data_IF_455713916536
#
_entry.id   IF_455713916536
#
_cell.length_a   1.000
_cell.length_b   1.000
_cell.length_c   1.000
_cell.angle_alpha   90.00
_cell.angle_beta   90.00
_cell.angle_gamma   90.00
#
_symmetry.space_group_name_H-M   'P 1'
#
loop_
_entity.id
_entity.type
_entity.pdbx_description
1 polymer ?
#
# COMPACT_ATOMS: atom_id res chain seq x y z
N UNK A 1 47.95 3.23 16.46
CA UNK A 1 46.88 3.52 14.94
C UNK A 1 45.40 4.10 15.51
N UNK A 2 45.23 4.98 14.40
CA UNK A 2 43.79 5.88 15.02
C UNK A 2 42.74 4.86 14.68
N UNK A 3 41.81 5.02 15.62
CA UNK A 3 40.78 3.89 15.97
C UNK A 3 40.00 4.13 14.20
N UNK A 4 39.99 3.31 13.80
CA UNK A 4 38.63 2.85 12.64
C UNK A 4 37.21 3.11 12.95
N UNK A 5 36.24 3.18 11.69
CA UNK A 5 35.16 3.51 12.25
C UNK A 5 34.06 2.02 12.68
N UNK A 6 35.16 1.13 11.82
CA UNK A 6 35.30 -0.62 12.77
C UNK A 6 35.02 -0.45 14.20
N UNK A 7 36.04 -0.15 14.89
CA UNK A 7 36.44 -0.34 16.18
C UNK A 7 35.34 0.51 17.31
N UNK A 8 34.43 1.62 16.81
CA UNK A 8 33.52 2.22 17.03
C UNK A 8 31.98 1.51 17.10
N UNK A 9 31.78 0.78 16.60
CA UNK A 9 30.49 -0.21 15.94
C UNK A 9 30.56 -0.94 16.40
N UNK A 10 29.16 -1.84 17.61
CA UNK A 10 29.21 -2.30 18.19
C UNK A 10 29.19 -4.06 17.80
N UNK A 11 29.65 -4.93 17.90
CA UNK A 11 29.28 -6.49 16.75
C UNK A 11 27.90 -6.64 16.68
N UNK A 12 26.72 -6.25 17.42
CA UNK A 12 25.80 -6.62 17.46
C UNK A 12 24.59 -5.75 16.76
N UNK A 13 25.77 -4.51 16.06
CA UNK A 13 25.26 -3.23 15.65
C UNK A 13 23.93 -3.94 14.04
N UNK A 14 23.00 -3.32 14.62
CA UNK A 14 22.09 -2.97 13.07
C UNK A 14 23.28 -3.06 11.49
N UNK A 15 23.86 -1.85 11.49
CA UNK A 15 24.33 -1.67 10.24
C UNK A 15 25.14 -2.76 9.96
N UNK A 16 25.63 -3.38 10.42
CA UNK A 16 27.02 -4.54 10.50
C UNK A 16 25.85 -5.46 9.71
N UNK A 17 24.92 -5.90 10.35
CA UNK A 17 24.03 -7.15 10.02
C UNK A 17 23.34 -6.65 8.56
N UNK A 18 23.05 -5.34 8.19
CA UNK A 18 22.95 -4.92 7.00
C UNK A 18 24.06 -4.82 5.92
N UNK A 19 24.80 -4.65 6.13
CA UNK A 19 25.96 -4.55 5.36
C UNK A 19 26.58 -6.05 5.04
N UNK A 20 26.31 -7.36 5.77
CA UNK A 20 26.61 -8.64 5.62
C UNK A 20 25.58 -9.47 5.12
N UNK A 21 24.45 -9.09 5.00
CA UNK A 21 23.32 -9.68 4.17
C UNK A 21 23.35 -9.20 2.98
N UNK A 22 23.91 -7.19 2.19
CA UNK A 22 23.83 -7.23 1.24
C UNK A 22 24.64 -7.55 0.82
N UNK A 23 25.89 -8.22 1.05
CA UNK A 23 27.24 -8.74 0.76
C UNK A 23 26.73 -10.13 -0.07
N UNK A 24 25.71 -10.72 0.55
CA UNK A 24 25.14 -12.20 -0.46
C UNK A 24 24.21 -11.80 -1.04
N UNK A 25 23.80 -10.46 -1.40
CA UNK A 25 22.85 -10.35 -2.64
C UNK A 25 23.45 -10.05 -3.89
N UNK A 26 22.32 -10.95 -5.08
CA UNK A 26 22.87 -10.64 -6.33
C UNK A 26 22.35 -9.43 -6.62
N UNK A 27 23.53 -8.31 -6.74
CA UNK A 27 23.01 -6.76 -7.00
C UNK A 27 23.40 -7.01 -8.55
N UNK A 28 23.86 -8.30 -9.67
CA UNK A 28 24.59 -8.03 -10.61
C UNK A 28 23.65 -6.87 -11.88
N UNK A 29 22.07 -6.85 -11.64
CA UNK A 29 20.92 -6.30 -12.41
C UNK A 29 21.29 -4.68 -12.40
N UNK A 30 22.06 -4.22 -11.20
CA UNK A 30 21.88 -2.74 -11.49
C UNK A 30 23.75 -2.84 -11.33
N UNK A 31 25.00 -3.88 -11.54
CA UNK A 31 26.13 -3.22 -11.58
C UNK A 31 26.23 -3.28 -13.29
N UNK A 32 25.61 -4.46 -13.96
CA UNK A 32 25.51 -4.03 -15.42
C UNK A 32 24.61 -3.21 -16.34
N UNK A 33 24.29 -2.24 -14.99
CA UNK A 33 23.86 -1.29 -15.56
C UNK A 33 24.52 -0.20 -15.78
N UNK A 34 25.74 0.38 -14.83
CA UNK A 34 26.83 0.99 -15.03
C UNK A 34 27.47 0.81 -16.14
N UNK A 35 27.66 2.44 -16.98
CA UNK A 35 28.44 2.58 -18.36
C UNK A 35 29.92 2.92 -17.98
N UNK A 36 30.83 1.96 -18.57
CA UNK A 36 32.43 1.86 -18.04
C UNK A 36 32.73 3.85 -18.38
N UNK A 37 31.44 4.49 -18.66
CA UNK A 37 32.17 5.80 -18.76
C UNK A 37 31.42 6.94 -17.98
N UNK A 38 32.37 7.66 -17.65
CA UNK A 38 31.87 8.78 -16.24
C UNK A 38 32.70 9.01 -15.25
N UNK A 39 32.77 9.65 -14.11
CA UNK A 39 33.14 9.60 -12.68
C UNK A 39 32.45 8.34 -12.48
N UNK A 40 33.54 7.63 -11.42
CA UNK A 40 33.63 6.31 -10.84
C UNK A 40 32.09 6.36 -9.78
N UNK A 41 31.40 5.49 -9.99
CA UNK A 41 29.97 5.35 -9.44
C UNK A 41 30.35 4.73 -7.85
N UNK A 42 29.38 4.99 -6.99
CA UNK A 42 29.94 4.70 -5.70
C UNK A 42 28.98 2.68 -5.74
N UNK A 43 29.80 1.89 -5.02
CA UNK A 43 29.26 0.87 -5.47
C UNK A 43 27.76 0.15 -5.32
N UNK A 44 27.00 -0.82 -5.82
CA UNK A 44 25.44 -0.70 -6.02
C UNK A 44 25.19 -1.34 -4.27
N UNK A 45 25.72 -2.25 -3.73
CA UNK A 45 25.81 -3.31 -2.20
C UNK A 45 26.21 -1.58 -1.57
N UNK A 46 26.80 -0.98 -1.58
CA UNK A 46 27.25 0.38 -0.55
C UNK A 46 25.83 1.26 -1.03
N UNK A 47 25.17 1.49 -2.06
CA UNK A 47 24.05 2.21 -2.23
C UNK A 47 22.70 1.74 -1.59
N UNK A 48 22.82 0.23 -1.82
CA UNK A 48 22.00 -0.50 -1.66
C UNK A 48 21.56 -1.14 0.28
N UNK A 49 22.81 -1.13 0.69
CA UNK A 49 22.94 -1.06 2.12
C UNK A 49 22.87 0.34 2.82
N UNK A 50 23.18 1.41 2.54
CA UNK A 50 22.76 2.87 3.07
C UNK A 50 21.18 3.25 2.53
N UNK A 51 20.51 2.75 1.83
CA UNK A 51 19.21 2.64 2.03
C UNK A 51 18.22 2.30 2.35
N UNK A 52 18.77 1.12 2.75
CA UNK A 52 17.89 -0.13 3.65
C UNK A 52 18.35 0.15 4.98
N UNK A 53 19.05 0.36 5.66
CA UNK A 53 19.72 1.04 6.92
C UNK A 53 18.89 2.33 7.15
N UNK A 54 18.79 2.97 6.16
CA UNK A 54 18.16 4.55 6.47
C UNK A 54 16.64 4.15 6.97
N UNK A 55 16.04 3.36 6.02
CA UNK A 55 14.84 3.51 6.25
C UNK A 55 14.44 2.32 7.49
N UNK A 56 15.41 1.35 8.05
CA UNK A 56 15.14 0.93 8.75
C UNK A 56 15.35 1.52 9.88
N UNK A 57 15.94 2.79 9.77
CA UNK A 57 16.27 3.83 11.07
C UNK A 57 15.59 5.12 10.69
N UNK A 58 14.25 5.18 10.04
CA UNK A 58 13.54 6.15 10.13
C UNK A 58 14.01 7.60 8.98
N UNK A 59 15.43 7.40 8.10
CA UNK A 59 16.20 8.24 7.63
C UNK A 59 15.22 8.38 5.82
N UNK A 60 14.56 9.17 5.34
CA UNK A 60 13.74 8.68 4.22
C UNK A 60 14.69 9.74 3.46
N UNK A 61 14.66 10.81 4.05
CA UNK A 61 14.76 12.13 3.06
C UNK A 61 16.53 11.83 2.25
N UNK A 62 16.92 11.79 1.27
CA UNK A 62 17.96 11.93 0.72
C UNK A 62 19.16 12.72 1.05
N UNK A 63 18.72 14.16 1.28
CA UNK A 63 19.84 15.43 2.04
C UNK A 63 19.52 15.12 3.74
N UNK A 64 19.20 13.95 4.53
CA UNK A 64 19.20 13.43 5.41
C UNK A 64 20.32 12.12 5.63
N UNK A 65 19.91 11.50 4.74
CA UNK A 65 21.18 10.26 4.34
C UNK A 65 22.24 11.08 4.47
N UNK A 66 22.36 11.87 3.13
CA UNK A 66 23.61 12.52 2.92
C UNK A 66 24.42 13.01 4.31
N UNK A 67 23.21 13.44 4.71
CA UNK A 67 24.02 14.22 6.71
C UNK A 67 24.87 13.01 7.60
N UNK A 68 23.80 12.34 7.53
CA UNK A 68 24.05 10.83 7.83
C UNK A 68 25.50 10.54 7.82
N UNK A 69 25.56 10.40 6.86
CA UNK A 69 27.34 9.79 6.43
C UNK A 69 28.49 10.76 6.47
N UNK A 70 28.03 11.61 7.31
CA UNK A 70 28.97 12.59 8.40
C UNK A 70 29.05 12.48 9.60
N UNK A 71 27.59 12.42 10.40
CA UNK A 71 27.71 12.39 11.35
C UNK A 71 27.49 11.22 12.14
N UNK A 72 26.91 10.03 11.75
CA UNK A 72 26.48 8.93 12.45
C UNK A 72 27.28 7.84 11.78
N UNK A 73 27.79 7.36 13.07
CA UNK A 73 29.11 6.07 12.96
C UNK A 73 28.58 4.87 11.99
N UNK A 74 27.42 4.40 12.19
CA UNK A 74 26.62 3.53 11.32
C UNK A 74 26.53 3.55 10.18
N UNK A 75 26.09 4.81 9.61
CA UNK A 75 26.55 5.28 8.26
C UNK A 75 27.45 5.23 7.69
N UNK A 76 28.71 6.03 8.08
CA UNK A 76 29.94 5.84 8.10
C UNK A 76 30.56 4.55 7.98
N UNK A 77 30.23 3.54 8.40
CA UNK A 77 30.86 2.50 8.44
C UNK A 77 30.19 1.53 6.96
N UNK A 78 28.87 1.98 6.62
CA UNK A 78 27.84 1.15 5.34
C UNK A 78 28.67 1.72 4.36
N UNK A 79 28.94 3.46 4.59
CA UNK A 79 29.63 4.06 3.51
C UNK A 79 31.09 3.96 3.38
N UNK A 80 32.07 2.78 4.29
CA UNK A 80 33.16 2.80 4.12
C UNK A 80 33.70 4.83 4.41
N UNK A 81 33.47 5.61 4.93
CA UNK A 81 33.54 6.75 5.35
C UNK A 81 33.53 7.56 3.98
N UNK A 82 33.05 7.06 2.73
CA UNK A 82 32.61 8.07 1.90
C UNK A 82 31.11 8.26 1.72
N UNK A 83 30.83 9.46 1.19
CA UNK A 83 29.86 10.63 1.71
C UNK A 83 28.88 10.75 0.22
N UNK A 84 28.09 10.26 -0.63
CA UNK A 84 27.26 10.25 -1.53
C UNK A 84 26.18 11.55 -1.47
N UNK A 85 26.54 12.07 -2.19
CA UNK A 85 25.47 13.29 -2.01
C UNK A 85 24.05 13.02 -2.34
N UNK A 86 23.15 13.78 -2.02
CA UNK A 86 21.56 13.78 -1.53
C UNK A 86 21.03 13.17 -3.56
N UNK A 87 21.84 13.95 -4.16
CA UNK A 87 21.10 13.99 -5.79
C UNK A 87 21.85 12.38 -6.18
N UNK A 88 22.98 11.93 -5.88
CA UNK A 88 23.52 10.45 -5.78
C UNK A 88 22.38 9.47 -5.72
N UNK A 89 22.14 9.77 -4.19
CA UNK A 89 20.86 9.33 -3.80
C UNK A 89 19.47 8.73 -4.09
N UNK A 90 19.51 10.10 -4.47
CA UNK A 90 18.21 10.36 -5.04
C UNK A 90 17.90 9.55 -6.56
N UNK A 91 19.32 9.83 -7.05
CA UNK A 91 18.92 9.58 -8.43
C UNK A 91 19.03 7.60 -8.51
N UNK A 92 19.73 7.21 -7.47
CA UNK A 92 19.93 5.60 -7.18
C UNK A 92 18.59 5.05 -6.91
N UNK A 93 18.15 5.46 -6.09
CA UNK A 93 16.72 5.09 -5.76
C UNK A 93 15.27 5.17 -6.71
N UNK A 94 15.14 6.20 -7.54
CA UNK A 94 14.80 6.25 -8.90
C UNK A 94 14.68 5.40 -9.73
N UNK A 95 16.54 5.21 -10.10
CA UNK A 95 16.90 4.34 -11.10
C UNK A 95 16.91 2.83 -10.91
N UNK A 96 16.75 2.80 -9.72
CA UNK A 96 16.71 1.10 -9.45
C UNK A 96 15.54 0.90 -8.37
N UNK A 97 14.76 1.54 -8.06
CA UNK A 97 13.48 1.04 -7.51
C UNK A 97 13.02 -0.49 -7.71
N UNK A 98 12.67 -0.66 -8.83
CA UNK A 98 12.57 -1.83 -9.00
C UNK A 98 13.55 -3.16 -9.15
N UNK A 99 14.64 -3.10 -8.81
CA UNK A 99 16.02 -3.87 -8.91
C UNK A 99 15.76 -4.16 -6.96
N UNK A 100 15.62 -3.08 -6.28
CA UNK A 100 16.26 -2.66 -4.83
C UNK A 100 15.08 -3.66 -4.17
N UNK A 101 13.77 -3.58 -5.09
CA UNK A 101 12.25 -3.91 -4.23
C UNK A 101 12.43 -5.95 -4.85
N UNK A 102 13.55 -6.25 -5.60
CA UNK A 102 14.04 -7.31 -5.57
C UNK A 102 14.96 -8.07 -4.99
N UNK A 103 15.36 -7.37 -4.24
CA UNK A 103 16.39 -7.57 -3.41
C UNK A 103 15.87 -8.01 -2.04
N UNK A 104 14.49 -7.47 -2.07
CA UNK A 104 13.33 -8.13 -0.57
C UNK A 104 13.30 -9.69 -0.97
N UNK A 105 12.59 -10.23 -2.05
CA UNK A 105 12.68 -11.46 -2.15
C UNK A 105 14.31 -12.39 -1.83
N UNK A 106 15.33 -11.49 -2.24
CA UNK A 106 16.37 -12.90 -1.93
C UNK A 106 16.68 -12.79 -0.48
N UNK A 107 16.31 -11.63 0.43
CA UNK A 107 16.20 -11.58 1.63
C UNK A 107 15.73 -12.67 2.57
N UNK A 108 14.29 -12.97 1.88
CA UNK A 108 13.68 -13.72 2.49
C UNK A 108 14.19 -15.44 1.94
N UNK A 109 14.69 -15.39 0.83
CA UNK A 109 15.05 -16.53 0.36
C UNK A 109 16.61 -17.31 1.25
N UNK A 110 17.35 -16.28 1.71
CA UNK A 110 18.08 -16.14 2.80
C UNK A 110 18.00 -16.51 3.58
N UNK A 111 17.09 -15.82 4.19
CA UNK A 111 16.22 -15.68 5.60
C UNK A 111 15.21 -17.96 5.75
N UNK A 112 14.64 -18.15 4.69
CA UNK A 112 14.48 -19.45 4.01
C UNK A 112 15.78 -20.66 4.65
N UNK A 113 16.80 -20.55 3.75
CA UNK A 113 18.13 -20.96 3.79
C UNK A 113 18.41 -21.40 5.27
N UNK A 114 18.52 -20.23 6.03
CA UNK A 114 18.91 -19.92 7.41
C UNK A 114 17.86 -21.04 8.25
N UNK A 115 16.56 -21.41 7.96
CA UNK A 115 15.97 -21.87 8.73
C UNK A 115 15.01 -20.71 9.45
N UNK A 116 14.82 -19.20 9.23
CA UNK A 116 14.61 -18.85 10.03
C UNK A 116 12.79 -18.24 9.50
N UNK A 117 12.41 -18.93 8.14
CA UNK A 117 10.60 -18.41 7.75
C UNK A 117 10.64 -20.00 6.86
N UNK A 118 9.60 -20.36 6.95
CA UNK A 118 9.10 -21.62 6.13
C UNK A 118 7.90 -20.96 6.15
N UNK A 119 6.99 -20.96 5.05
CA UNK A 119 5.82 -20.35 4.69
C UNK A 119 4.95 -21.82 5.18
N UNK A 120 4.03 -21.08 5.88
CA UNK A 120 2.95 -22.19 6.39
C UNK A 120 1.62 -21.37 6.85
N UNK A 121 2.00 -20.80 8.59
CA UNK A 121 0.96 -19.91 8.88
C UNK A 121 0.77 -18.60 8.80
N UNK A 122 0.23 -17.68 7.93
CA UNK A 122 0.34 -16.54 7.45
C UNK A 122 -1.36 -15.50 8.03
N UNK A 123 -0.59 -14.36 8.31
CA UNK A 123 -1.29 -13.47 8.88
C UNK A 123 -1.68 -12.55 7.79
N UNK A 124 -3.08 -12.29 7.57
CA UNK A 124 -2.99 -10.74 6.51
C UNK A 124 -3.71 -10.11 7.81
N UNK A 125 -3.08 -8.85 7.65
CA UNK A 125 -4.03 -7.31 7.91
C UNK A 125 -3.18 -6.39 7.22
N UNK A 126 -4.44 -5.51 7.37
CA UNK A 126 -3.90 -3.51 6.91
C UNK A 126 -4.22 -2.82 7.82
N UNK A 127 -3.73 -1.74 7.26
CA UNK A 127 -3.17 -0.34 8.26
C UNK A 127 -3.23 0.72 7.31
N UNK A 128 -3.87 1.62 7.75
CA UNK A 128 -4.34 3.32 7.11
C UNK A 128 -3.03 3.94 7.81
N UNK A 129 -2.19 4.19 6.13
CA UNK A 129 -0.82 5.14 6.64
C UNK A 129 -1.26 6.45 6.16
N UNK A 130 -1.13 7.60 7.34
CA UNK A 130 -1.55 8.85 6.65
C UNK A 130 -0.35 9.25 5.26
N UNK A 131 -1.06 9.92 4.18
CA UNK A 131 -0.45 10.56 2.97
C UNK A 131 0.03 11.84 3.59
N UNK A 132 1.34 12.19 2.92
CA UNK A 132 1.64 13.79 3.28
C UNK A 132 1.49 14.48 2.16
N UNK A 133 -0.02 14.76 2.68
CA UNK A 133 -1.13 15.74 1.87
C UNK A 133 -2.66 16.05 2.89
N UNK A 134 -2.76 16.87 2.63
CA UNK A 134 -4.16 17.63 3.42
C UNK A 134 -5.14 17.28 2.97
N UNK A 135 -5.79 16.80 4.07
CA UNK A 135 -7.91 16.88 3.55
C UNK A 135 -8.08 17.98 2.97
N UNK A 136 -7.88 18.99 3.48
CA UNK A 136 -8.31 20.38 3.05
C UNK A 136 -7.73 21.09 1.87
N UNK A 137 -6.67 20.06 1.10
CA UNK A 137 -6.32 20.22 -0.57
C UNK A 137 -7.75 19.19 -1.39
N UNK A 138 -8.42 18.17 -0.53
CA UNK A 138 -9.34 17.62 -0.96
C UNK A 138 -10.82 17.91 -2.04
N UNK A 139 -10.71 18.02 -3.14
CA UNK A 139 -11.70 18.55 -3.92
C UNK A 139 -12.34 17.62 -4.59
N UNK A 140 -13.76 17.93 -4.30
CA UNK A 140 -15.09 17.26 -4.57
C UNK A 140 -15.76 17.14 -5.79
N UNK A 141 -15.83 16.72 -6.26
CA UNK A 141 -16.21 16.56 -7.63
C UNK A 141 -17.10 17.89 -8.50
N UNK A 142 -18.60 17.95 -7.42
CA UNK A 142 -19.40 18.86 -7.64
C UNK A 142 -18.34 20.56 -7.20
N UNK A 143 -17.59 20.40 -6.49
CA UNK A 143 -16.65 21.93 -5.90
C UNK A 143 -15.92 21.97 -7.32
N UNK A 144 -14.92 20.98 -8.11
CA UNK A 144 -14.33 21.06 -8.93
C UNK A 144 -15.27 21.59 -10.23
N UNK A 145 -16.21 21.29 -10.34
CA UNK A 145 -16.90 22.19 -11.51
C UNK A 145 -17.38 23.48 -11.55
N UNK A 146 -17.60 23.97 -10.15
CA UNK A 146 -18.14 25.25 -9.66
C UNK A 146 -16.41 26.04 -9.27
N UNK A 147 -15.62 25.46 -9.16
CA UNK A 147 -14.36 26.17 -9.39
C UNK A 147 -14.14 26.50 -10.77
N UNK A 148 -13.91 25.38 -11.20
CA UNK A 148 -13.84 25.39 -13.05
C UNK A 148 -14.24 26.76 -13.88
N UNK A 149 -15.84 27.03 -13.53
CA UNK A 149 -16.75 27.57 -14.48
C UNK A 149 -16.31 29.01 -13.31
N UNK A 150 -16.23 29.20 -12.20
CA UNK A 150 -15.53 30.54 -12.27
C UNK A 150 -14.60 31.18 -12.54
N UNK A 151 -13.39 30.24 -12.23
CA UNK A 151 -12.15 30.74 -12.75
C UNK A 151 -12.17 30.87 -14.19
N UNK A 152 -12.78 30.10 -15.44
CA UNK A 152 -12.31 30.70 -16.41
C UNK A 152 -13.84 31.84 -16.70
N UNK A 153 -14.51 31.83 -15.92
CA UNK A 153 -15.30 33.50 -15.98
C UNK A 153 -14.24 34.63 -15.54
N UNK A 154 -13.62 34.64 -14.71
CA UNK A 154 -12.39 35.22 -13.95
C UNK A 154 -11.55 35.26 -14.89
N UNK A 155 -11.11 34.49 -15.92
CA UNK A 155 -9.47 34.54 -16.89
C UNK A 155 -10.73 35.37 -18.08
N UNK A 156 -11.46 35.20 -18.67
CA UNK A 156 -12.07 35.67 -19.15
C UNK A 156 -12.31 37.07 -18.77
N UNK A 157 -12.91 37.73 -17.80
CA UNK A 157 -12.93 39.26 -17.63
C UNK A 157 -11.54 39.95 -17.48
N UNK A 158 -10.40 39.44 -17.01
CA UNK A 158 -9.18 39.57 -16.85
C UNK A 158 -8.28 39.77 -18.56
N UNK A 159 -8.71 39.39 -19.23
CA UNK A 159 -8.58 39.57 -21.19
C UNK A 159 -9.13 40.22 -21.37
N UNK A 160 -10.32 40.46 -21.33
CA UNK A 160 -11.33 42.16 -21.32
C UNK A 160 -10.80 42.90 -20.96
N UNK A 161 -9.74 43.28 -19.80
CA UNK A 161 -9.46 44.23 -19.22
C UNK A 161 -8.07 44.46 -19.40
N UNK A 162 -7.60 43.61 -19.86
CA UNK A 162 -6.09 43.59 -20.39
C UNK A 162 -6.72 43.94 -21.74
N UNK A 163 -7.17 43.57 -22.81
CA UNK A 163 -7.40 44.39 -23.96
C UNK A 163 -8.11 45.72 -24.08
N UNK A 164 -9.08 46.39 -23.10
CA UNK A 164 -9.50 47.52 -23.26
C UNK A 164 -8.35 48.48 -22.22
N UNK A 165 -7.38 48.08 -21.47
CA UNK A 165 -6.24 48.64 -21.37
C UNK A 165 -5.33 48.79 -22.84
N UNK A 166 -4.82 48.06 -23.30
CA UNK A 166 -4.15 48.10 -24.65
C UNK A 166 -4.81 49.09 -25.50
N UNK A 167 -6.40 49.11 -25.99
CA UNK A 167 -7.18 50.25 -26.84
C UNK A 167 -6.65 51.77 -26.21
N UNK A 168 -6.87 51.70 -25.03
CA UNK A 168 -6.94 53.16 -24.22
C UNK A 168 -5.00 53.42 -23.76
N UNK A 169 -4.01 53.34 -24.47
CA UNK A 169 -2.76 53.75 -24.43
C UNK A 169 -1.80 53.68 -22.93
N UNK A 170 -3.19 53.13 -21.98
CA UNK A 170 -2.43 53.26 -20.29
C UNK A 170 -1.52 52.13 -20.22
N UNK A 171 -0.34 52.60 -20.02
CA UNK A 171 1.03 51.62 -19.24
C UNK A 171 0.50 51.07 -18.06
N UNK A 172 0.00 51.20 -16.79
CA UNK A 172 -0.57 50.84 -15.93
C UNK A 172 -1.93 50.79 -15.83
N UNK A 173 -2.20 49.25 -15.53
CA UNK A 173 -3.78 48.54 -15.02
C UNK A 173 -4.10 48.97 -13.92
N UNK A 174 -5.44 49.31 -13.26
CA UNK A 174 -5.77 50.00 -12.45
C UNK A 174 -5.43 48.84 -11.24
N UNK A 175 -4.69 49.95 -10.08
CA UNK A 175 -4.09 49.71 -9.31
C UNK A 175 -2.93 48.78 -8.77
N UNK A 176 -1.85 48.66 -10.00
CA UNK A 176 -0.87 48.02 -10.19
C UNK A 176 -0.62 46.59 -10.00
N UNK A 177 -1.92 45.59 -10.32
CA UNK A 177 -1.98 44.42 -10.63
C UNK A 177 -1.27 44.36 -12.19
N UNK A 178 -0.18 43.00 -11.69
CA UNK A 178 0.42 42.50 -12.85
C UNK A 178 -0.75 41.55 -13.89
N UNK A 179 -1.51 41.93 -14.70
CA UNK A 179 -2.59 41.16 -15.20
C UNK A 179 -2.20 39.57 -15.42
N UNK A 180 -0.94 39.72 -16.34
CA UNK A 180 -0.64 38.67 -17.05
C UNK A 180 -0.39 37.69 -15.77
N UNK A 181 0.18 38.01 -14.63
CA UNK A 181 0.82 37.11 -13.72
C UNK A 181 -0.58 36.54 -13.20
N UNK A 182 -1.72 37.56 -13.33
CA UNK A 182 -2.66 37.13 -12.15
C UNK A 182 -3.58 36.16 -13.19
N UNK A 183 -3.67 35.98 -14.97
CA UNK A 183 -4.06 35.28 -15.50
C UNK A 183 -3.20 33.86 -15.43
N UNK A 184 -1.89 34.21 -15.75
CA UNK A 184 -1.13 32.79 -15.45
C UNK A 184 -1.52 32.15 -14.02
N UNK A 185 -1.71 32.67 -13.04
CA UNK A 185 -1.72 31.81 -11.38
C UNK A 185 -3.13 31.14 -11.69
N UNK A 186 -4.15 31.67 -12.30
CA UNK A 186 -5.38 31.04 -12.68
C UNK A 186 -5.40 29.64 -13.61
N UNK A 187 -4.73 30.17 -14.60
CA UNK A 187 -4.16 29.31 -15.85
C UNK A 187 -4.02 27.68 -15.30
N UNK A 188 -2.74 27.89 -14.21
CA UNK A 188 -2.20 26.87 -13.48
C UNK A 188 -3.16 26.15 -12.68
N UNK A 189 -4.09 27.05 -11.83
CA UNK A 189 -4.82 26.56 -10.98
C UNK A 189 -6.08 25.98 -11.78
N UNK A 190 -6.70 26.03 -12.81
CA UNK A 190 -7.41 25.73 -13.61
C UNK A 190 -6.81 24.20 -14.52
N UNK A 191 -5.60 24.29 -14.94
CA UNK A 191 -4.91 23.29 -15.11
C UNK A 191 -5.14 22.17 -13.54
N UNK A 192 -4.78 22.31 -13.00
CA UNK A 192 -4.75 21.39 -11.29
C UNK A 192 -5.99 20.43 -10.88
N UNK A 193 -7.00 21.79 -11.66
CA UNK A 193 -8.83 21.42 -11.18
C UNK A 193 -8.91 20.54 -12.43
N UNK A 194 -8.73 20.68 -13.43
CA UNK A 194 -9.30 19.83 -14.56
C UNK A 194 -8.42 18.45 -14.32
N UNK A 195 -6.74 18.21 -13.79
CA UNK A 195 -6.70 17.11 -13.87
C UNK A 195 -7.09 16.23 -12.76
N UNK A 196 -7.24 16.95 -10.98
CA UNK A 196 -8.20 16.54 -10.48
C UNK A 196 -9.62 15.95 -11.32
N UNK A 197 -10.55 16.82 -11.65
CA UNK A 197 -11.42 16.13 -12.55
C UNK A 197 -10.84 14.71 -13.49
N UNK A 198 -10.05 14.62 -14.25
CA UNK A 198 -10.05 13.81 -15.12
C UNK A 198 -9.96 12.45 -14.24
N UNK A 199 -9.35 12.13 -12.90
CA UNK A 199 -8.83 11.38 -12.26
C UNK A 199 -9.90 11.11 -11.61
N UNK A 200 -10.84 11.73 -10.81
CA UNK A 200 -12.13 11.72 -10.95
C UNK A 200 -13.32 10.89 -11.94
N UNK A 201 -13.10 11.14 -13.05
CA UNK A 201 -14.03 10.51 -13.87
C UNK A 201 -13.50 9.36 -14.22
N UNK A 202 -12.15 9.02 -14.53
CA UNK A 202 -11.19 7.94 -14.61
C UNK A 202 -12.04 6.41 -13.57
N UNK A 203 -11.86 7.08 -12.43
CA UNK A 203 -12.24 6.23 -11.38
C UNK A 203 -13.45 5.50 -11.19
N UNK A 204 -14.45 6.35 -11.82
CA UNK A 204 -15.43 6.10 -11.78
C UNK A 204 -16.32 5.49 -12.82
N UNK A 205 -15.13 5.51 -14.09
CA UNK A 205 -15.34 4.54 -15.51
C UNK A 205 -14.78 3.40 -14.46
N UNK A 206 -13.38 3.20 -14.45
CA UNK A 206 -12.66 2.11 -13.64
C UNK A 206 -14.23 1.46 -12.61
N UNK A 207 -14.54 1.92 -11.56
CA UNK A 207 -15.46 1.41 -10.51
C UNK A 207 -16.40 0.89 -11.47
N UNK A 208 -17.21 1.50 -12.82
CA UNK A 208 -18.54 1.04 -13.31
C UNK A 208 -17.56 -0.42 -14.39
N UNK A 209 -16.87 -0.42 -14.87
CA UNK A 209 -16.29 -1.86 -15.32
C UNK A 209 -16.17 -2.98 -14.64
N UNK A 210 -15.62 -2.49 -12.92
CA UNK A 210 -15.74 -3.65 -12.05
C UNK A 210 -17.53 -4.15 -11.53
N UNK A 211 -18.19 -3.36 -11.68
CA UNK A 211 -19.47 -3.35 -11.32
C UNK A 211 -20.20 -4.30 -12.56
N UNK A 212 -20.03 -3.58 -13.79
CA UNK A 212 -20.27 -4.42 -15.00
C UNK A 212 -20.41 -5.66 -15.10
N UNK A 213 -18.49 -6.18 -14.96
CA UNK A 213 -17.93 -7.49 -14.68
C UNK A 213 -18.72 -8.25 -13.50
N UNK A 214 -18.47 -7.57 -12.60
CA UNK A 214 -19.36 -8.27 -11.31
C UNK A 214 -21.15 -8.77 -11.64
N UNK A 215 -21.58 -8.09 -12.07
CA UNK A 215 -22.97 -8.39 -12.66
C UNK A 215 -22.97 -9.54 -13.59
N UNK A 216 -22.09 -9.05 -14.86
CA UNK A 216 -21.90 -10.42 -15.82
C UNK A 216 -21.70 -12.03 -14.98
N UNK A 217 -20.61 -11.77 -14.26
CA UNK A 217 -20.27 -13.27 -13.56
C UNK A 217 -21.38 -13.70 -12.55
N UNK A 218 -22.30 -12.64 -12.16
CA UNK A 218 -23.53 -13.06 -11.19
C UNK A 218 -24.59 -13.47 -12.20
N UNK A 219 -25.26 -12.91 -13.45
CA UNK A 219 -25.52 -13.79 -14.53
C UNK A 219 -25.01 -15.06 -14.91
N UNK A 220 -23.94 -14.92 -15.36
CA UNK A 220 -23.61 -16.10 -15.82
C UNK A 220 -23.72 -17.50 -14.53
N UNK A 221 -23.24 -16.85 -13.70
CA UNK A 221 -23.67 -18.12 -12.30
C UNK A 221 -25.02 -18.63 -12.23
N UNK A 222 -25.87 -17.46 -12.52
CA UNK A 222 -27.39 -17.85 -12.51
C UNK A 222 -27.83 -18.89 -14.17
N UNK A 223 -27.22 -18.53 -15.22
CA UNK A 223 -27.59 -19.25 -16.04
C UNK A 223 -26.87 -20.58 -15.72
N UNK A 224 -25.78 -21.06 -15.30
CA UNK A 224 -25.44 -22.43 -15.11
C UNK A 224 -26.33 -23.06 -14.02
N UNK A 225 -26.39 -22.31 -13.51
CA UNK A 225 -27.77 -22.77 -12.07
C UNK A 225 -29.37 -22.97 -12.81
N UNK A 226 -29.39 -22.45 -13.63
CA UNK A 226 -30.98 -22.63 -14.61
C UNK A 226 -30.38 -23.89 -15.24
N UNK A 227 -29.32 -24.16 -16.05
CA UNK A 227 -29.12 -25.10 -17.08
C UNK A 227 -28.95 -26.78 -15.78
N UNK A 228 -28.37 -26.60 -14.55
CA UNK A 228 -28.12 -27.54 -13.97
C UNK A 228 -29.44 -28.28 -13.18
N UNK A 229 -30.14 -27.03 -12.86
CA UNK A 229 -31.45 -27.14 -11.77
C UNK A 229 -32.55 -27.10 -12.84
N UNK A 230 -32.79 -26.81 -14.03
CA UNK A 230 -33.58 -26.56 -14.73
C UNK A 230 -34.62 -25.71 -14.15
N UNK A 231 -34.69 -24.99 -13.52
CA UNK A 231 -35.82 -23.66 -13.13
C UNK A 231 -34.50 -22.32 -12.54
N UNK A 232 -34.98 -21.68 -12.40
CA UNK A 232 -35.03 -20.46 -11.90
C UNK A 232 -34.09 -19.85 -10.66
N UNK A 233 -32.86 -19.67 -10.38
CA UNK A 233 -32.33 -19.49 -9.30
C UNK A 233 -32.95 -18.65 -8.36
N UNK A 234 -33.33 -19.31 -7.51
CA UNK A 234 -34.03 -18.18 -6.20
C UNK A 234 -33.30 -16.60 -5.76
N UNK A 235 -34.18 -15.59 -5.92
CA UNK A 235 -33.82 -13.98 -4.88
C UNK A 235 -33.97 -13.06 -6.46
N UNK A 236 -34.06 -12.14 -6.32
CA UNK A 236 -33.91 -10.90 -7.23
C UNK A 236 -33.11 -10.89 -8.49
N UNK A 237 -33.48 -10.76 -9.47
CA UNK A 237 -32.87 -10.76 -10.32
C UNK A 237 -31.53 -9.38 -10.10
N UNK A 238 -30.38 -9.64 -10.38
CA UNK A 238 -29.36 -8.55 -10.32
C UNK A 238 -30.01 -7.31 -11.67
N UNK A 239 -29.55 -5.78 -11.18
CA UNK A 239 -30.18 -5.10 -11.99
C UNK A 239 -28.50 -4.61 -12.57
N UNK A 240 -28.92 -4.35 -14.25
CA UNK A 240 -27.60 -3.95 -14.89
C UNK A 240 -27.07 -2.63 -14.52
N UNK A 241 -25.32 -2.60 -13.83
CA UNK A 241 -25.47 -1.21 -13.44
C UNK A 241 -25.11 -0.09 -14.66
N UNK A 242 -25.72 0.91 -14.34
CA UNK A 242 -25.72 2.01 -15.72
C UNK A 242 -24.82 3.45 -14.87
N UNK A 243 -24.03 3.51 -15.93
CA UNK A 243 -23.29 4.54 -15.79
C UNK A 243 -23.69 6.26 -15.54
N UNK A 244 -23.54 6.42 -14.69
CA UNK A 244 -24.12 7.96 -14.03
C UNK A 244 -23.09 9.16 -13.60
N UNK A 245 -21.60 8.79 -14.17
CA UNK A 245 -20.97 9.53 -13.80
C UNK A 245 -20.37 9.17 -12.77
N UNK A 246 -19.23 10.42 -12.11
CA UNK A 246 -18.50 10.49 -10.94
C UNK A 246 -19.75 11.17 -10.25
N UNK A 247 -20.02 10.64 -8.71
CA UNK A 247 -20.55 10.92 -7.56
C UNK A 247 -20.22 12.73 -7.49
N UNK A 248 -21.02 13.17 -6.48
CA UNK A 248 -20.92 14.69 -6.84
C UNK A 248 -20.04 14.68 -5.63
N UNK A 249 -19.39 13.98 -4.78
CA UNK A 249 -18.56 13.59 -3.26
C UNK A 249 -17.28 13.02 -3.93
N UNK A 250 -17.28 12.61 -5.18
CA UNK A 250 -15.98 11.98 -5.58
C UNK A 250 -15.16 13.32 -5.04
N UNK A 251 -13.89 12.34 -4.76
CA UNK A 251 -12.94 13.82 -4.47
C UNK A 251 -11.41 12.99 -5.08
N UNK A 252 -10.96 14.18 -5.56
CA UNK A 252 -9.01 13.83 -5.27
C UNK A 252 -8.70 14.96 -4.90
N UNK A 253 -7.19 14.27 -4.14
CA UNK A 253 -6.36 15.57 -3.50
C UNK A 253 -5.78 16.20 -4.66
N UNK A 254 -5.43 17.41 -4.22
CA UNK A 254 -4.68 17.94 -5.56
C UNK A 254 -3.24 18.38 -5.03
N UNK A 255 -2.55 17.57 -4.29
CA UNK A 255 -1.09 17.71 -3.56
C UNK A 255 -0.99 15.99 -3.96
N UNK A 256 -1.74 15.35 -3.75
CA UNK A 256 -1.31 13.31 -4.04
C UNK A 256 -2.48 13.26 -4.40
N UNK A 257 -2.63 12.85 -5.53
CA UNK A 257 -4.14 12.85 -6.38
C UNK A 257 -4.23 11.07 -6.07
N UNK A 258 -3.32 10.54 -5.50
CA UNK A 258 -3.36 8.98 -4.86
C UNK A 258 -4.47 8.66 -4.19
N UNK A 259 -3.70 9.42 -3.35
CA UNK A 259 -4.06 9.21 -1.53
C UNK A 259 -6.19 9.07 -1.84
N UNK A 260 -6.63 8.68 -0.76
CA UNK A 260 -7.77 8.86 -0.14
C UNK A 260 -8.32 8.94 0.93
N UNK A 261 -9.69 9.71 1.42
CA UNK A 261 -9.93 9.91 2.59
C UNK A 261 -10.16 8.46 3.61
N UNK A 262 -9.26 8.48 4.36
CA UNK A 262 -9.57 6.96 5.12
C UNK A 262 -9.70 7.35 6.48
N UNK A 263 -10.45 6.46 7.70
CA UNK A 263 -10.38 6.52 8.65
C UNK A 263 -9.62 6.07 9.41
N UNK A 264 -8.33 6.95 9.47
CA UNK A 264 -6.78 6.42 10.54
C UNK A 264 -7.62 6.11 12.36
N UNK A 265 -7.12 5.28 12.61
CA UNK A 265 -6.74 5.40 14.05
C UNK A 265 -6.63 5.95 15.16
N UNK A 266 -5.48 6.87 14.71
CA UNK A 266 -5.21 8.09 15.22
C UNK A 266 -5.45 9.45 15.06
N UNK A 267 -6.27 10.07 13.63
CA UNK A 267 -6.08 11.40 13.49
C UNK A 267 -7.06 11.19 12.68
N UNK A 268 -8.52 10.46 13.21
CA UNK A 268 -10.11 9.91 12.50
C UNK A 268 -9.93 10.18 10.97
N UNK A 269 -10.60 10.99 10.34
CA UNK A 269 -10.57 11.06 8.29
C UNK A 269 -9.03 12.09 7.94
N UNK A 270 -8.00 11.00 7.19
CA UNK A 270 -6.95 11.56 7.07
C UNK A 270 -7.01 11.11 5.55
N UNK A 271 -6.49 11.71 4.59
CA UNK A 271 -5.70 11.40 3.47
C UNK A 271 -5.19 10.31 3.97
N UNK A 272 -4.91 9.16 2.85
CA UNK A 272 -4.54 7.64 3.74
C UNK A 272 -4.09 7.05 2.53
N UNK A 273 -3.46 5.75 2.84
CA UNK A 273 -2.72 4.89 1.80
C UNK A 273 -3.64 3.71 2.42
N UNK A 274 -3.97 2.42 2.44
CA UNK A 274 -3.87 1.41 2.87
C UNK A 274 -3.30 0.03 2.62
N UNK A 275 -1.89 0.17 3.70
CA UNK A 275 -0.89 -0.91 3.43
C UNK A 275 -1.45 -1.88 4.26
N UNK A 276 -1.14 -3.26 3.34
CA UNK A 276 -1.66 -4.65 3.09
C UNK A 276 -0.20 -4.99 3.63
N UNK A 277 -0.48 -6.48 4.57
CA UNK A 277 0.64 -7.03 4.78
C UNK A 277 0.05 -8.94 5.05
N UNK A 278 1.14 -9.66 4.41
CA UNK A 278 1.21 -10.99 4.87
C UNK A 278 2.00 -11.12 5.64
N UNK A 279 2.31 -12.15 6.65
CA UNK A 279 3.29 -11.91 8.12
C UNK A 279 3.32 -13.73 8.37
N UNK A 280 4.57 -14.29 8.15
CA UNK A 280 5.05 -15.75 8.42
C UNK A 280 4.14 -15.43 10.26
N UNK A 281 3.35 -16.25 10.69
CA UNK A 281 2.69 -16.26 12.31
C UNK A 281 4.45 -17.10 12.71
N UNK A 282 5.12 -17.45 12.48
CA UNK A 282 5.83 -18.14 12.94
C UNK A 282 7.69 -17.73 13.28
N UNK A 283 8.02 -17.22 12.32
CA UNK A 283 9.05 -16.12 12.52
C UNK A 283 8.82 -14.34 12.39
N UNK A 284 7.66 -14.01 12.35
CA UNK A 284 7.01 -12.76 12.24
C UNK A 284 7.52 -11.70 10.99
N UNK A 285 8.41 -12.77 10.06
CA UNK A 285 8.79 -11.51 8.78
C UNK A 285 7.68 -11.23 8.15
N UNK A 286 7.79 -10.45 6.80
CA UNK A 286 6.73 -9.63 6.48
C UNK A 286 6.82 -10.77 5.04
N UNK A 287 5.86 -11.20 4.15
CA UNK A 287 6.48 -12.09 3.63
C UNK A 287 6.09 -11.64 2.06
N UNK A 288 4.76 -10.82 2.40
CA UNK A 288 4.32 -9.60 1.05
C UNK A 288 3.73 -8.80 1.78
N UNK A 289 3.88 -7.88 0.97
CA UNK A 289 2.73 -6.50 0.82
C UNK A 289 2.17 -5.49 -0.06
N UNK A 290 1.21 -4.48 -0.15
CA UNK A 290 1.13 -3.88 -0.54
C UNK A 290 0.11 -2.67 -0.12
N UNK A 291 0.76 -1.47 -0.96
CA UNK A 291 -0.10 -0.06 -1.13
C UNK A 291 -1.33 -0.12 -1.80
N UNK A 292 -2.73 -0.33 -1.27
CA UNK A 292 -4.27 0.11 -1.85
C UNK A 292 -4.08 1.46 -1.23
N UNK A 293 -5.50 2.24 -2.50
CA UNK A 293 -6.21 2.78 -2.12
C UNK A 293 -7.91 2.59 -1.53
N UNK A 294 -7.81 1.58 -1.22
CA UNK A 294 -9.46 0.99 -1.12
C UNK A 294 -9.73 1.17 0.28
N UNK A 295 -10.28 1.91 0.93
CA UNK A 295 -10.61 1.89 2.34
C UNK A 295 -10.57 0.79 3.16
N UNK A 296 -11.38 -0.20 2.41
CA UNK A 296 -11.52 -1.84 2.61
C UNK A 296 -11.15 -2.86 2.60
N UNK A 297 -10.70 -3.27 3.57
CA UNK A 297 -9.88 -4.49 3.21
C UNK A 297 -10.51 -5.85 2.29
N UNK A 298 -12.02 -5.73 2.47
CA UNK A 298 -12.58 -6.98 2.01
C UNK A 298 -11.84 -7.47 0.22
N UNK A 299 -11.28 -6.37 -0.28
CA UNK A 299 -11.12 -6.78 -1.66
C UNK A 299 -8.90 -6.28 -1.78
N UNK A 300 -8.84 -6.86 -0.35
CA UNK A 300 -7.51 -6.63 -0.47
C UNK A 300 -6.95 -7.91 -0.11
N UNK A 301 -7.88 -9.07 0.45
CA UNK A 301 -7.45 -10.49 0.49
C UNK A 301 -7.00 -11.17 -1.02
N UNK A 302 -7.74 -11.15 -2.57
CA UNK A 302 -7.39 -11.51 -3.52
C UNK A 302 -5.81 -11.22 -4.00
N UNK A 303 -5.28 -10.00 -3.95
CA UNK A 303 -4.41 -9.60 -4.32
C UNK A 303 -3.28 -10.18 -3.38
N UNK A 304 -3.53 -10.10 -2.16
CA UNK A 304 -2.91 -10.66 -0.87
C UNK A 304 -2.00 -12.27 -1.23
N UNK A 305 -3.58 -13.25 -1.83
CA UNK A 305 -3.37 -14.85 -2.10
C UNK A 305 -2.04 -14.78 -3.16
N UNK A 306 -2.67 -13.86 -4.61
CA UNK A 306 -2.01 -14.01 -5.40
C UNK A 306 -0.23 -13.81 -5.26
N UNK A 307 -0.01 -12.57 -4.49
CA UNK A 307 1.19 -12.41 -3.78
C UNK A 307 2.18 -13.17 -3.08
N UNK A 308 1.03 -14.25 -2.58
CA UNK A 308 1.76 -15.38 -1.58
C UNK A 308 1.97 -16.71 -2.65
N UNK A 309 1.10 -16.84 -3.37
CA UNK A 309 1.25 -17.80 -4.36
C UNK A 309 2.58 -17.38 -5.62
N UNK A 310 2.67 -16.49 -6.00
CA UNK A 310 3.99 -15.68 -6.29
C UNK A 310 5.63 -16.02 -5.55
N UNK A 311 5.65 -16.62 -4.55
CA UNK A 311 6.81 -16.86 -3.41
C UNK A 311 7.32 -18.07 -4.31
N UNK A 312 8.09 -18.07 -4.34
CA UNK A 312 9.11 -19.13 -4.45
C UNK A 312 8.63 -20.58 -3.54
N UNK A 313 8.65 -21.75 -3.92
CA UNK A 313 8.35 -23.34 -3.61
C UNK A 313 9.65 -23.55 -2.29
N UNK A 314 10.40 -23.03 -2.59
CA UNK A 314 11.33 -23.43 -1.45
C UNK A 314 11.29 -22.70 -0.21
N UNK A 315 10.53 -21.80 0.19
CA UNK A 315 9.81 -21.10 1.09
C UNK A 315 9.23 -21.62 1.70
N UNK A 316 8.21 -22.67 1.00
CA UNK A 316 7.59 -23.37 1.65
C UNK A 316 5.75 -22.67 0.86
N UNK A 317 4.47 -23.93 1.24
CA UNK A 317 3.68 -23.00 0.64
C UNK A 317 2.70 -22.89 2.01
N UNK A 318 1.59 -21.97 1.93
CA UNK A 318 0.97 -21.38 2.77
C UNK A 318 -0.18 -22.88 3.32
N UNK A 319 -0.72 -23.00 3.84
CA UNK A 319 -1.15 -23.79 4.93
C UNK A 319 -2.64 -23.16 5.32
N UNK A 320 -2.24 -22.41 6.35
CA UNK A 320 -3.53 -21.96 6.78
C UNK A 320 -3.53 -20.15 6.67
N UNK A 321 -4.36 -19.48 6.75
CA UNK A 321 -4.73 -17.93 6.68
C UNK A 321 -5.45 -17.31 7.67
N UNK A 322 -4.88 -16.59 8.78
CA UNK A 322 -5.71 -15.47 9.83
C UNK A 322 -6.05 -14.06 9.22
N UNK A 323 -7.24 -13.81 9.06
CA UNK A 323 -7.31 -11.97 8.74
C UNK A 323 -8.71 -11.87 9.65
N UNK A 324 -8.81 -10.45 9.86
CA UNK A 324 -9.58 -10.04 10.48
C UNK A 324 -11.35 -10.05 9.70
N UNK A 325 -11.95 -9.37 10.33
CA UNK A 325 -13.11 -9.28 9.84
C UNK A 325 -13.61 -8.43 8.72
N UNK A 326 -12.85 -7.55 8.39
CA UNK A 326 -12.64 -6.94 7.56
C UNK A 326 -12.64 -7.19 6.27
N UNK A 327 -11.61 -8.66 5.74
CA UNK A 327 -12.00 -9.61 4.96
C UNK A 327 -12.88 -10.60 5.03
N UNK A 328 -13.79 -10.88 5.37
CA UNK A 328 -15.37 -11.68 5.53
C UNK A 328 -15.69 -11.45 4.14
N UNK A 329 -15.86 -12.38 3.24
CA UNK A 329 -16.77 -12.46 1.98
C UNK A 329 -16.90 -13.88 1.86
N UNK A 330 -17.66 -14.26 1.31
CA UNK A 330 -17.65 -15.62 0.66
C UNK A 330 -16.87 -15.88 -0.37
N UNK A 331 -17.00 -14.99 -1.31
CA UNK A 331 -15.49 -15.00 -2.30
C UNK A 331 -14.35 -14.94 -1.69
N UNK A 332 -13.73 -14.18 -0.76
CA UNK A 332 -12.40 -14.71 0.14
C UNK A 332 -12.22 -15.86 0.80
N UNK A 333 -13.42 -16.45 1.49
CA UNK A 333 -13.14 -18.07 1.91
C UNK A 333 -12.99 -18.75 0.77
N UNK A 334 -13.61 -18.99 -0.48
CA UNK A 334 -13.71 -20.02 -1.39
C UNK A 334 -12.24 -19.65 -2.09
N UNK A 335 -11.40 -18.28 -2.07
CA UNK A 335 -10.59 -18.08 -2.68
C UNK A 335 -9.24 -18.89 -2.19
N UNK A 336 -9.43 -18.70 -0.77
CA UNK A 336 -8.30 -19.26 -0.08
C UNK A 336 -8.14 -20.82 -0.46
N UNK A 337 -9.60 -21.03 0.00
CA UNK A 337 -9.95 -23.07 -0.39
C UNK A 337 -9.54 -23.15 -1.64
N UNK A 338 -9.66 -22.17 -2.91
CA UNK A 338 -9.00 -22.81 -3.88
C UNK A 338 -7.77 -22.84 -4.20
N UNK A 339 -6.91 -22.08 -3.35
CA UNK A 339 -5.28 -22.52 -3.53
C UNK A 339 -5.12 -23.41 -2.14
N UNK A 340 -6.11 -24.30 -1.43
CA UNK A 340 -5.89 -25.35 -0.31
C UNK A 340 -5.34 -25.00 0.57
N UNK A 341 -6.12 -23.33 1.08
CA UNK A 341 -4.98 -22.86 1.99
C UNK A 341 -6.40 -23.20 2.85
N UNK A 342 -6.51 -23.28 4.39
CA UNK A 342 -7.47 -23.47 5.19
C UNK A 342 -7.57 -21.71 5.87
N UNK A 343 -8.45 -21.09 5.48
CA UNK A 343 -9.24 -19.78 6.36
C UNK A 343 -9.47 -19.97 7.35
N UNK A 344 -9.10 -18.53 8.43
CA UNK A 344 -9.43 -18.40 9.99
C UNK A 344 -9.50 -16.80 9.98
N UNK A 345 -10.70 -16.65 9.33
CA UNK A 345 -11.14 -15.60 9.15
C UNK A 345 -12.05 -14.53 9.58
N UNK A 346 -12.47 -13.88 10.77
CA UNK A 346 -13.26 -13.51 12.20
C UNK A 346 -14.85 -13.29 11.51
N UNK A 347 -15.64 -13.97 11.99
CA UNK A 347 -17.34 -13.77 11.79
C UNK A 347 -17.49 -12.78 12.08
N UNK A 348 -16.98 -11.82 12.97
CA UNK A 348 -17.53 -10.75 13.82
C UNK A 348 -17.12 -10.53 15.02
N UNK A 349 -17.51 -8.89 15.92
CA UNK A 349 -16.67 -8.53 16.75
C UNK A 349 -17.07 -9.64 18.17
N UNK A 350 -15.84 -10.67 18.28
CA UNK A 350 -15.83 -11.26 20.21
C UNK A 350 -15.71 -9.94 20.83
N UNK A 351 -16.77 -10.67 22.08
CA UNK A 351 -16.37 -10.22 23.21
C UNK A 351 -14.60 -9.85 23.92
N UNK A 352 -14.10 -8.83 23.72
CA UNK A 352 -12.79 -8.46 24.24
C UNK A 352 -12.23 -9.35 25.37
N UNK A 353 -13.04 -9.71 26.99
CA UNK A 353 -12.64 -10.35 27.41
C UNK A 353 -13.38 -11.84 27.42
N UNK A 354 -13.62 -12.80 26.63
CA UNK A 354 -14.05 -13.58 27.21
C UNK A 354 -14.17 -14.36 28.11
N UNK A 355 -14.92 -15.34 28.96
CA UNK A 355 -14.86 -15.91 30.08
C UNK A 355 -13.90 -17.51 29.95
N UNK A 356 -13.06 -17.53 30.94
CA UNK A 356 -11.98 -18.96 30.69
C UNK A 356 -12.71 -19.87 30.36
N UNK A 357 -14.37 -20.25 30.32
CA UNK A 357 -14.80 -21.55 30.42
C UNK A 357 -15.19 -21.17 28.33
N UNK A 358 -15.66 -20.01 28.14
CA UNK A 358 -15.53 -19.63 26.49
C UNK A 358 -14.09 -20.00 26.04
N UNK A 359 -13.23 -19.62 26.36
CA UNK A 359 -11.64 -19.98 25.81
C UNK A 359 -11.39 -21.14 26.09
N UNK A 360 -11.86 -21.81 26.79
CA UNK A 360 -11.44 -23.68 26.79
C UNK A 360 -12.59 -24.70 26.08
N UNK A 361 -14.01 -24.10 25.98
CA UNK A 361 -14.68 -24.83 24.97
C UNK A 361 -14.99 -24.87 23.98
N UNK A 362 -14.61 -26.24 23.35
CA UNK A 362 -15.22 -26.05 21.80
C UNK A 362 -16.54 -25.39 21.40
N UNK A 363 -17.13 -25.95 20.23
CA UNK A 363 -18.27 -25.83 19.94
C UNK A 363 -19.08 -26.42 20.71
N UNK A 364 -20.69 -26.15 20.93
CA UNK A 364 -21.70 -27.29 20.94
C UNK A 364 -22.39 -28.28 19.63
N UNK A 365 -22.22 -27.45 18.63
CA UNK A 365 -22.57 -28.29 17.78
C UNK A 365 -21.45 -28.88 17.31
N UNK A 366 -22.52 -29.85 16.74
CA UNK A 366 -22.02 -31.04 15.39
C UNK A 366 -21.21 -30.32 14.23
N UNK A 367 -19.81 -30.59 13.61
CA UNK A 367 -19.22 -30.08 12.53
C UNK A 367 -20.76 -29.99 11.04
N UNK A 368 -20.37 -28.97 10.66
CA UNK A 368 -21.41 -28.74 9.55
C UNK A 368 -20.76 -29.93 8.20
N UNK A 369 -21.87 -30.94 8.10
CA UNK A 369 -21.59 -31.65 6.23
C UNK A 369 -21.02 -31.49 5.69
N UNK A 370 -20.73 -30.01 5.14
CA UNK A 370 -20.09 -29.58 4.34
C UNK A 370 -18.29 -28.65 5.05
N UNK A 371 -17.50 -29.51 4.60
CA UNK A 371 -15.99 -29.01 4.95
C UNK A 371 -15.24 -27.53 4.56
N UNK A 372 -16.28 -27.35 3.94
CA UNK A 372 -15.96 -25.80 2.73
C UNK A 372 -16.80 -24.39 3.27
N UNK A 373 -16.45 -23.53 2.85
CA UNK A 373 -17.20 -22.18 3.18
C UNK A 373 -17.08 -21.53 4.75
N UNK A 374 -18.20 -20.53 4.80
CA UNK A 374 -18.21 -20.09 5.54
C UNK A 374 -18.52 -20.50 6.62
N UNK A 375 -19.65 -21.22 7.07
CA UNK A 375 -20.11 -22.19 7.86
C UNK A 375 -19.02 -23.18 8.63
N UNK A 376 -18.06 -23.49 7.79
CA UNK A 376 -16.97 -24.25 7.75
C UNK A 376 -15.92 -23.56 8.45
N UNK A 377 -15.67 -22.82 7.97
CA UNK A 377 -14.70 -22.06 8.58
C UNK A 377 -15.40 -20.88 9.69
N UNK A 378 -16.51 -21.09 10.04
CA UNK A 378 -17.26 -20.43 11.60
C UNK A 378 -16.94 -21.15 12.61
N UNK A 379 -17.07 -22.64 11.94
CA UNK A 379 -16.96 -23.89 13.02
C UNK A 379 -15.56 -24.14 13.54
N UNK A 380 -14.57 -23.92 12.66
CA UNK A 380 -12.85 -24.26 12.64
C UNK A 380 -12.22 -22.88 13.75
N UNK A 381 -12.99 -21.55 13.71
CA UNK A 381 -12.60 -20.78 14.02
C UNK A 381 -13.21 -20.70 16.04
N UNK A 382 -14.23 -21.89 15.91
CA UNK A 382 -14.88 -22.02 17.63
C UNK A 382 -14.46 -23.03 18.14
N UNK A 383 -13.26 -23.82 17.81
CA UNK A 383 -12.54 -25.13 17.79
C UNK A 383 -11.32 -24.37 19.20
N UNK A 384 -11.19 -25.77 20.01
CA UNK A 384 -9.49 -25.36 20.64
C UNK A 384 -8.67 -25.04 20.08
N UNK A 385 -8.24 -25.52 18.80
CA UNK A 385 -7.12 -25.37 17.74
C UNK A 385 -7.47 -23.65 16.89
N UNK A 386 -8.49 -24.12 16.53
CA UNK A 386 -8.85 -22.78 15.83
C UNK A 386 -8.90 -21.85 16.87
N UNK A 387 -9.46 -21.39 17.86
CA UNK A 387 -9.05 -20.65 18.34
C UNK A 387 -7.79 -19.94 18.96
N UNK A 388 -6.91 -21.23 19.08
CA UNK A 388 -5.42 -21.11 19.66
C UNK A 388 -4.55 -20.41 18.26
N UNK A 389 -5.12 -20.87 17.37
CA UNK A 389 -4.42 -20.48 15.92
C UNK A 389 -4.80 -18.94 15.73
N UNK A 390 -6.31 -18.22 15.81
CA UNK A 390 -6.51 -17.21 15.51
C UNK A 390 -6.11 -16.33 16.53
N UNK A 391 -5.56 -16.71 17.60
CA UNK A 391 -5.22 -16.09 18.80
C UNK A 391 -4.21 -15.11 18.80
N UNK A 392 -2.59 -15.92 17.76
CA UNK A 392 -1.94 -15.55 17.14
C UNK A 392 -1.90 -14.41 16.57
N UNK A 393 -2.63 -14.39 15.69
CA UNK A 393 -3.09 -13.42 14.56
C UNK A 393 -2.67 -11.70 14.90
N UNK A 394 -3.11 -11.63 16.26
CA UNK A 394 -3.07 -10.33 16.59
C UNK A 394 -1.26 -9.94 17.03
N UNK A 395 -0.95 -11.17 17.89
CA UNK A 395 0.84 -11.17 18.43
C UNK A 395 1.61 -10.81 17.06
N UNK A 396 0.95 -11.28 15.93
CA UNK A 396 2.03 -10.80 14.71
C UNK A 396 1.78 -9.89 14.17
N UNK A 397 0.88 -9.32 13.62
CA UNK A 397 0.61 -8.52 12.51
C UNK A 397 1.24 -6.84 13.25
N UNK A 398 -0.06 -6.85 14.62
CA UNK A 398 -0.29 -5.47 14.94
C UNK A 398 1.67 -5.21 15.67
N UNK A 399 2.31 -5.88 16.53
CA UNK A 399 3.96 -5.11 16.65
C UNK A 399 4.39 -4.69 15.42
N UNK A 400 4.31 -5.72 13.95
CA UNK A 400 5.43 -5.34 12.74
C UNK A 400 4.24 -4.28 12.30
N UNK A 401 2.90 -3.88 12.36
CA UNK A 401 2.63 -2.38 12.02
C UNK A 401 3.02 -1.34 13.10
N UNK A 402 2.77 -1.69 14.27
CA UNK A 402 3.77 -0.68 15.33
C UNK A 402 5.25 -0.11 14.81
N UNK A 403 5.92 -0.80 14.69
CA UNK A 403 7.14 -0.65 14.29
C UNK A 403 7.17 -0.18 12.67
N UNK A 404 6.42 -0.27 11.43
CA UNK A 404 6.48 0.36 10.44
C UNK A 404 5.96 1.63 10.70
N UNK A 405 4.83 2.24 11.39
CA UNK A 405 4.71 3.26 11.90
C UNK A 405 5.43 4.50 12.90
N UNK A 406 6.56 3.10 13.83
CA UNK A 406 7.06 4.05 14.19
C UNK A 406 8.01 4.77 13.57
N UNK A 407 8.84 3.96 12.38
CA UNK A 407 9.82 4.40 11.56
C UNK A 407 9.23 5.35 10.68
N UNK A 408 8.24 5.35 10.08
CA UNK A 408 7.68 6.50 8.85
C UNK A 408 7.10 7.56 9.94
#
# INVERSE_FOLDING_TARGET
>A
MPAQVEDWLPEDDLARFVVDIVDRLDTSAIEDSYDARGSKAYHPKLMAALLIYSYATGTFSSRKIEKRTYDSIPHRFICANQHPDHDTICRFRHRFWDEVTGLFLQVLLIAGEMGMVEVGNVAVDGTKMNANASKHKALSWDRANQLEEQLTEEIEELLETAEAIDEEEDEDGPGGLDIPEEIQRREKRLEGIREAKERIEKRARERHEEEVNHYEEKMDRRAEYEEEHGRKKPGREPEEPEYEGPEDKAQANLTDPESRIMLTSENGWQQAYNLQAAVDMDSHLILTGHVSQSPNDKQELEPALEQIDELPERLGEADRLAADNGYLSAGNVAACEEQGITPYIATGRKKHNPSWKERLTGPEEDPPEDEEGIEAMAYRLETLEGKAFYGRRKGTVEPIFGAIKEVM
#
